data_IF_988756837391
#
_entry.id   IF_988756837391
#
_cell.length_a   1.000
_cell.length_b   1.000
_cell.length_c   1.000
_cell.angle_alpha   90.00
_cell.angle_beta   90.00
_cell.angle_gamma   90.00
#
_symmetry.space_group_name_H-M   'P 1'
#
loop_
_entity.id
_entity.type
_entity.pdbx_description
1 polymer ?
#
# COMPACT_ATOMS: atom_id res chain seq x y z
N UNK A 1 -12.26 0.64 -6.72
CA UNK A 1 -10.96 0.47 -7.43
C UNK A 1 -9.65 -0.44 -7.82
N UNK A 2 -9.94 -1.61 -7.93
CA UNK A 2 -9.17 -3.04 -7.92
C UNK A 2 -8.76 -2.99 -9.39
N UNK A 3 -9.95 -2.82 -9.98
CA UNK A 3 -9.90 -2.94 -11.55
C UNK A 3 -9.03 -1.79 -12.51
N UNK A 4 -8.33 -0.63 -11.52
CA UNK A 4 -7.99 0.35 -11.74
C UNK A 4 -5.99 -0.26 -11.03
N UNK A 5 -5.92 -0.71 -10.61
CA UNK A 5 -4.36 -0.92 -9.99
C UNK A 5 -3.49 -1.96 -11.23
N UNK A 6 -3.99 -2.34 -12.37
CA UNK A 6 -3.16 -2.86 -12.75
C UNK A 6 -3.03 -4.56 -12.44
N UNK A 7 -2.38 -5.36 -13.41
CA UNK A 7 -2.10 -6.87 -13.21
C UNK A 7 -0.87 -6.50 -12.11
N UNK A 8 -0.11 -5.70 -12.30
CA UNK A 8 1.07 -5.57 -11.34
C UNK A 8 0.21 -5.05 -9.56
N UNK A 9 -0.09 -4.21 -9.93
CA UNK A 9 -1.07 -3.57 -8.92
C UNK A 9 -1.52 -4.38 -7.82
N UNK A 10 -2.68 -5.70 -8.41
CA UNK A 10 -3.29 -6.28 -7.94
C UNK A 10 -2.47 -7.42 -7.23
N UNK A 11 -0.78 -8.14 -8.03
CA UNK A 11 -0.12 -8.60 -7.73
C UNK A 11 0.45 -8.47 -6.44
N UNK A 12 0.84 -6.74 -6.72
CA UNK A 12 1.56 -6.72 -5.56
C UNK A 12 0.62 -6.47 -4.12
N UNK A 13 -0.65 -5.82 -4.26
CA UNK A 13 -1.56 -6.23 -2.98
C UNK A 13 -1.38 -7.61 -2.46
N UNK A 14 -1.81 -8.45 -3.83
CA UNK A 14 -1.52 -9.77 -3.02
C UNK A 14 -0.55 -10.40 -2.39
N UNK A 15 0.39 -10.00 -2.59
CA UNK A 15 2.42 -10.11 -1.91
C UNK A 15 2.38 -9.43 -0.65
N UNK A 16 1.68 -8.02 -0.16
CA UNK A 16 1.66 -7.26 0.81
C UNK A 16 0.64 -8.34 1.57
N UNK A 17 -0.51 -8.70 1.73
CA UNK A 17 -1.49 -9.26 2.49
C UNK A 17 -0.71 -10.70 2.73
N UNK A 18 0.19 -11.56 1.95
CA UNK A 18 0.63 -12.80 2.11
C UNK A 18 1.81 -12.87 3.09
N UNK A 19 2.63 -11.82 2.98
CA UNK A 19 3.73 -11.19 3.71
C UNK A 19 3.17 -10.89 5.08
N UNK A 20 1.85 -9.93 5.47
CA UNK A 20 1.53 -9.75 6.70
C UNK A 20 0.96 -10.87 7.40
N UNK A 21 0.42 -11.43 6.53
CA UNK A 21 -0.31 -13.01 7.05
C UNK A 21 0.56 -13.54 7.69
N UNK A 22 1.68 -13.98 6.71
CA UNK A 22 3.02 -14.81 7.25
C UNK A 22 3.63 -13.87 8.62
N UNK A 23 3.92 -12.96 8.50
CA UNK A 23 4.40 -12.22 9.74
C UNK A 23 3.35 -11.99 11.09
N UNK A 24 2.12 -12.03 10.92
CA UNK A 24 1.18 -12.08 11.64
C UNK A 24 0.92 -13.91 12.71
N UNK A 25 1.15 -14.67 11.56
CA UNK A 25 1.15 -16.18 12.27
C UNK A 25 2.44 -16.09 13.26
N UNK A 26 3.40 -15.47 13.14
CA UNK A 26 5.05 -15.68 14.08
C UNK A 26 4.54 -14.59 15.57
N UNK A 27 4.07 -13.01 15.10
CA UNK A 27 4.48 -12.14 15.57
C UNK A 27 3.07 -10.89 15.41
N UNK A 28 2.14 -11.36 16.26
CA UNK A 28 0.77 -10.73 16.18
C UNK A 28 1.21 -8.88 16.22
N UNK A 29 1.72 -8.75 17.09
CA UNK A 29 2.17 -7.47 17.38
C UNK A 29 3.45 -6.54 16.17
N UNK A 30 4.43 -7.48 15.93
CA UNK A 30 5.16 -6.91 14.91
C UNK A 30 4.37 -6.52 13.60
N UNK A 31 3.34 -7.94 13.27
CA UNK A 31 2.47 -7.66 12.38
C UNK A 31 1.27 -6.18 11.90
N UNK A 32 1.29 -5.94 13.12
CA UNK A 32 0.15 -4.78 13.51
C UNK A 32 0.90 -3.39 13.27
N UNK A 33 2.70 -3.53 13.79
CA UNK A 33 3.25 -2.05 13.58
C UNK A 33 3.62 -1.98 11.99
N UNK A 34 3.49 -3.23 11.32
CA UNK A 34 4.22 -3.51 9.88
C UNK A 34 3.06 -2.56 9.01
N UNK A 35 1.66 -3.20 9.45
CA UNK A 35 0.51 -2.82 8.85
C UNK A 35 0.41 -1.35 8.61
N UNK A 36 0.44 -0.68 10.39
CA UNK A 36 1.14 0.76 10.24
C UNK A 36 1.52 1.42 9.77
N UNK A 37 2.79 1.05 9.32
CA UNK A 37 4.15 1.43 8.64
C UNK A 37 3.18 1.73 6.89
N UNK A 38 2.97 0.36 6.84
CA UNK A 38 2.35 0.18 4.88
C UNK A 38 1.50 1.01 4.76
N UNK A 39 0.63 1.52 5.68
CA UNK A 39 -0.61 2.45 5.75
C UNK A 39 -0.09 4.17 5.37
N UNK A 40 0.91 4.00 6.46
CA UNK A 40 1.15 5.50 6.44
C UNK A 40 1.99 5.64 5.12
N UNK A 41 2.85 4.64 4.56
CA UNK A 41 4.31 4.93 3.07
C UNK A 41 2.59 5.01 2.35
N UNK A 42 1.47 3.96 2.49
CA UNK A 42 0.58 4.55 1.20
C UNK A 42 0.03 5.61 1.35
N UNK A 43 0.00 6.55 2.34
CA UNK A 43 -1.22 7.64 2.66
C UNK A 43 0.47 8.68 1.91
N UNK A 44 1.41 8.53 2.09
CA UNK A 44 2.68 9.38 1.63
C UNK A 44 2.68 9.44 0.52
N UNK A 45 2.92 8.26 -0.20
CA UNK A 45 2.57 7.89 -1.49
C UNK A 45 1.21 8.56 -2.40
N UNK A 46 0.32 9.00 -1.95
CA UNK A 46 -0.92 8.97 -2.22
C UNK A 46 -0.86 10.13 -2.21
N UNK A 47 -0.20 11.37 -1.42
CA UNK A 47 0.01 12.76 -1.36
C UNK A 47 0.91 13.36 -2.54
N UNK A 48 1.76 12.52 -2.23
CA UNK A 48 2.77 12.74 -3.57
C UNK A 48 2.40 12.85 -4.75
N UNK A 49 2.15 11.31 -5.18
CA UNK A 49 0.96 11.66 -6.42
C UNK A 49 -0.14 12.55 -6.59
N UNK A 50 -0.79 12.41 -5.60
CA UNK A 50 -2.05 13.96 -5.97
C UNK A 50 -1.07 15.15 -6.20
N UNK A 51 -0.39 15.18 -5.56
CA UNK A 51 0.69 16.92 -5.77
C UNK A 51 1.13 17.04 -7.07
N UNK A 52 1.89 15.88 -7.52
CA UNK A 52 2.16 15.77 -9.02
C UNK A 52 1.69 16.27 -9.80
N UNK A 53 -0.10 14.97 -10.06
CA UNK A 53 -1.01 15.32 -10.49
C UNK A 53 -1.42 16.64 -10.94
N UNK A 54 -1.31 17.23 -9.75
CA UNK A 54 -1.65 18.48 -9.87
C UNK A 54 -0.59 19.64 -10.41
N UNK A 55 0.54 19.61 -9.90
CA UNK A 55 1.38 20.33 -10.78
C UNK A 55 1.52 20.29 -12.11
N UNK A 56 1.44 18.79 -12.98
CA UNK A 56 0.93 18.40 -14.26
C UNK A 56 -0.32 18.98 -14.93
N UNK A 57 -1.14 19.67 -14.05
CA UNK A 57 -2.91 19.75 -14.75
C UNK A 57 -3.45 19.01 -14.77
N UNK A 58 -3.40 17.79 -13.88
CA UNK A 58 -4.61 16.56 -14.48
C UNK A 58 -5.22 16.58 -12.93
N UNK A 59 -5.24 17.48 -11.93
CA UNK A 59 -6.27 17.31 -11.11
C UNK A 59 -6.98 18.84 -10.75
#
# INVERSE_FOLDING_TARGET
MIDKLGTAGVAGAVLLFAGLALVAWSAPIVAVGLALVLAGTGLVVKGLATNLLRQFGFA
#
